data_IF_714317551083
#
_entry.id   IF_714317551083
#
_cell.length_a   1.000
_cell.length_b   1.000
_cell.length_c   1.000
_cell.angle_alpha   90.00
_cell.angle_beta   90.00
_cell.angle_gamma   90.00
#
_symmetry.space_group_name_H-M   'P 1'
#
loop_
_entity.id
_entity.type
_entity.pdbx_description
1 polymer ?
#
# COMPACT_ATOMS: atom_id res chain seq x y z
N UNK A 1 2.56 -26.59 -6.36
CA UNK A 1 2.73 -25.66 -6.77
C UNK A 1 2.75 -24.63 -5.87
N UNK A 2 3.80 -23.27 -6.10
CA UNK A 2 3.45 -22.24 -5.39
C UNK A 2 2.18 -21.69 -4.78
N UNK A 3 1.62 -20.87 -4.04
CA UNK A 3 0.58 -20.06 -4.42
C UNK A 3 0.62 -18.75 -4.46
N UNK A 4 -0.06 -17.99 -5.14
CA UNK A 4 -0.50 -16.91 -5.60
C UNK A 4 -1.00 -16.00 -5.19
N UNK A 5 -0.77 -14.73 -5.07
CA UNK A 5 -1.41 -13.37 -4.29
C UNK A 5 -0.69 -12.45 -4.95
N UNK A 6 -1.64 -11.48 -5.62
CA UNK A 6 -1.81 -9.72 -5.97
C UNK A 6 -2.84 -9.10 -5.03
N UNK A 7 -2.34 -7.41 -5.15
CA UNK A 7 -3.22 -6.48 -4.45
C UNK A 7 -2.30 -5.27 -4.86
N UNK A 8 -2.84 -4.10 -5.21
CA UNK A 8 -2.53 -3.12 -5.68
C UNK A 8 -2.35 -1.88 -4.15
N UNK A 9 -2.02 -0.61 -3.94
CA UNK A 9 -2.05 0.10 -2.93
C UNK A 9 -1.83 1.51 -4.04
N UNK A 10 -2.46 2.56 -3.74
CA UNK A 10 -2.48 3.74 -4.23
C UNK A 10 -1.54 4.67 -3.03
N UNK A 11 -0.79 5.25 -3.48
CA UNK A 11 0.17 6.73 -2.39
C UNK A 11 -0.53 7.84 -2.46
N UNK A 12 -0.63 8.25 -1.77
CA UNK A 12 -1.46 9.68 -1.86
C UNK A 12 -0.21 10.72 -2.24
N UNK A 13 1.03 10.37 -3.20
CA UNK A 13 2.58 10.92 -2.80
C UNK A 13 3.10 10.73 -4.34
N UNK A 14 4.01 11.56 -5.01
CA UNK A 14 4.41 11.56 -6.22
C UNK A 14 5.69 10.48 -5.96
N UNK A 15 5.77 9.67 -7.39
CA UNK A 15 7.05 8.55 -7.44
C UNK A 15 7.98 8.74 -6.84
N UNK A 16 8.41 10.32 -7.37
CA UNK A 16 10.09 10.87 -6.72
C UNK A 16 9.92 10.83 -4.88
N UNK A 17 8.74 11.08 -4.24
CA UNK A 17 8.56 10.94 -3.20
C UNK A 17 8.21 9.96 -2.34
N UNK A 18 8.12 8.95 -3.16
CA UNK A 18 7.62 7.72 -2.94
C UNK A 18 9.12 6.39 -3.00
N UNK A 19 9.79 7.00 -4.07
CA UNK A 19 11.39 6.51 -4.09
C UNK A 19 12.48 6.89 -3.19
N UNK A 20 12.30 8.17 -2.83
CA UNK A 20 12.54 9.12 -1.78
C UNK A 20 12.57 8.15 -0.40
N UNK A 21 11.52 7.83 0.10
CA UNK A 21 11.13 7.13 1.19
C UNK A 21 11.43 6.24 1.30
N UNK A 22 11.54 5.32 0.48
CA UNK A 22 11.45 3.95 0.32
C UNK A 22 13.10 3.18 0.83
N UNK A 23 13.67 4.16 0.77
CA UNK A 23 15.37 3.70 1.12
C UNK A 23 15.28 3.76 2.85
N UNK A 24 14.38 4.82 3.47
CA UNK A 24 14.19 5.24 4.84
C UNK A 24 12.88 4.65 5.62
N UNK A 25 12.15 3.74 4.78
CA UNK A 25 11.32 3.39 5.24
C UNK A 25 11.00 2.36 6.85
N UNK A 26 12.30 2.11 7.25
CA UNK A 26 12.60 1.85 8.31
C UNK A 26 13.36 3.06 8.87
N UNK A 27 13.26 2.92 10.55
CA UNK A 27 12.78 2.18 11.37
C UNK A 27 11.12 3.50 11.20
N UNK A 28 9.84 1.85 11.50
CA UNK A 28 8.63 2.72 11.78
C UNK A 28 7.87 1.56 12.62
N UNK A 29 7.04 2.72 13.48
CA UNK A 29 6.19 2.05 14.40
C UNK A 29 5.21 0.58 14.13
N UNK A 30 4.92 -0.12 12.70
CA UNK A 30 4.23 -1.01 12.36
C UNK A 30 5.32 -2.07 11.39
N UNK A 31 6.71 -1.77 11.85
CA UNK A 31 7.55 -2.78 11.38
C UNK A 31 8.72 -2.89 12.57
N UNK A 32 8.56 -2.72 13.52
CA UNK A 32 9.49 -3.13 15.24
C UNK A 32 10.23 -4.38 15.07
N UNK A 33 9.48 -5.30 14.38
CA UNK A 33 10.34 -6.58 13.84
C UNK A 33 11.66 -6.47 12.91
N UNK A 34 11.59 -5.36 11.79
CA UNK A 34 13.16 -5.32 11.52
C UNK A 34 14.24 -4.96 12.26
N UNK A 35 15.68 -5.79 12.51
CA UNK A 35 16.42 -5.22 13.50
C UNK A 35 17.58 -4.46 12.65
N UNK A 36 17.49 -5.30 11.39
CA UNK A 36 18.44 -4.57 10.70
C UNK A 36 18.82 -4.66 8.79
N UNK A 37 19.26 -3.44 8.50
CA UNK A 37 19.41 -3.31 7.16
C UNK A 37 20.22 -2.50 6.35
N UNK A 38 20.98 -3.62 5.25
CA UNK A 38 22.14 -3.72 5.52
C UNK A 38 22.48 -3.26 3.73
N UNK A 39 23.21 -2.49 3.18
CA UNK A 39 22.91 -2.24 1.28
C UNK A 39 24.59 -2.99 1.10
N UNK A 40 24.41 -4.44 1.02
CA UNK A 40 25.39 -5.10 0.41
C UNK A 40 26.00 -4.28 -1.17
N UNK A 41 25.60 -3.87 -2.12
CA UNK A 41 25.55 -3.57 -3.45
C UNK A 41 24.67 -2.72 -3.96
N UNK A 42 25.34 -1.91 -4.97
CA UNK A 42 24.34 -0.90 -5.20
C UNK A 42 25.46 -0.25 -6.67
N UNK A 43 24.74 -0.05 -8.01
CA UNK A 43 25.68 0.00 -8.68
C UNK A 43 24.45 0.95 -9.55
N UNK A 44 24.74 1.57 -10.71
CA UNK A 44 24.48 2.16 -11.64
C UNK A 44 24.67 1.07 -13.24
N UNK A 45 23.65 0.45 -13.72
CA UNK A 45 23.64 -0.09 -14.90
C UNK A 45 22.74 0.57 -16.00
N UNK A 46 23.19 0.67 -17.16
CA UNK A 46 22.48 1.28 -18.60
C UNK A 46 21.32 2.25 -17.68
N UNK A 47 21.92 3.34 -17.04
CA UNK A 47 20.93 4.82 -16.68
C UNK A 47 20.01 3.59 -15.70
N UNK A 48 20.14 2.97 -14.63
CA UNK A 48 18.98 2.29 -13.71
C UNK A 48 19.57 1.53 -12.54
N UNK A 49 19.39 2.15 -11.39
CA UNK A 49 20.29 2.14 -9.94
C UNK A 49 19.69 0.47 -9.55
N UNK A 50 20.44 -0.54 -9.39
CA UNK A 50 20.48 -1.70 -8.98
C UNK A 50 20.95 -1.50 -7.67
N UNK A 51 20.00 -2.10 -6.66
CA UNK A 51 20.12 -2.34 -5.00
C UNK A 51 20.55 -3.50 -4.97
N UNK A 52 20.90 -4.57 -3.71
CA UNK A 52 20.80 -5.47 -3.14
C UNK A 52 20.92 -5.16 -1.47
N UNK A 53 20.29 -5.55 -0.89
CA UNK A 53 20.16 -4.80 0.91
C UNK A 53 19.65 -6.39 1.58
N UNK A 54 20.80 -6.60 2.66
CA UNK A 54 20.16 -7.47 3.68
C UNK A 54 19.17 -7.18 4.39
N UNK A 55 18.22 -7.68 5.11
CA UNK A 55 17.27 -7.31 6.08
C UNK A 55 17.18 -8.46 7.08
N UNK A 56 17.28 -7.93 8.33
CA UNK A 56 16.97 -8.99 9.53
C UNK A 56 15.58 -8.53 10.07
N UNK A 57 15.10 -9.85 10.25
CA UNK A 57 13.44 -9.77 11.49
C UNK A 57 13.33 -10.62 12.13
N UNK A 58 12.78 -10.54 13.19
CA UNK A 58 12.37 -11.43 14.23
C UNK A 58 11.38 -12.04 14.04
N UNK A 59 11.23 -13.94 14.28
CA UNK A 59 10.69 -14.79 13.53
C UNK A 59 9.63 -15.51 14.61
N UNK A 60 8.40 -14.97 14.76
CA UNK A 60 7.52 -15.33 15.68
C UNK A 60 7.04 -17.21 15.40
N UNK A 61 8.21 -18.53 15.31
CA UNK A 61 7.57 -19.37 14.92
C UNK A 61 6.37 -19.61 15.29
N UNK A 62 5.26 -20.10 14.63
CA UNK A 62 3.55 -20.50 15.02
C UNK A 62 4.19 -21.76 16.35
N UNK A 63 3.31 -21.73 17.76
CA UNK A 63 3.53 -22.81 18.53
C UNK A 63 3.91 -23.97 18.45
N UNK A 64 3.29 -24.31 17.30
CA UNK A 64 3.52 -25.76 16.74
C UNK A 64 4.92 -25.93 16.64
N UNK A 65 5.50 -24.87 15.59
CA UNK A 65 6.81 -25.31 15.19
C UNK A 65 8.00 -24.82 16.01
N UNK A 66 7.45 -24.08 17.26
CA UNK A 66 8.50 -23.78 18.36
C UNK A 66 9.27 -25.21 18.83
N UNK A 67 8.74 -26.53 19.33
CA UNK A 67 9.94 -27.54 19.49
C UNK A 67 10.28 -28.10 18.27
N UNK A 68 10.97 -27.81 17.37
CA UNK A 68 11.54 -28.04 16.38
C UNK A 68 12.46 -26.92 15.64
N UNK A 69 12.43 -25.69 16.27
CA UNK A 69 13.30 -24.44 15.82
C UNK A 69 13.12 -23.03 16.66
N UNK A 70 14.76 -23.52 16.95
CA UNK A 70 15.04 -22.18 17.87
C UNK A 70 15.84 -20.63 16.94
N UNK A 71 15.44 -20.35 16.06
CA UNK A 71 16.05 -19.57 15.11
C UNK A 71 15.56 -18.09 15.36
N UNK A 72 16.24 -17.25 16.08
CA UNK A 72 15.47 -15.77 16.78
C UNK A 72 15.78 -14.91 15.69
N UNK A 73 16.25 -14.98 14.86
CA UNK A 73 15.87 -14.13 13.22
C UNK A 73 15.61 -14.79 12.17
N UNK A 74 15.07 -14.30 11.09
CA UNK A 74 15.43 -14.47 9.58
C UNK A 74 15.77 -13.30 8.97
N UNK A 75 16.80 -13.68 8.18
CA UNK A 75 17.14 -13.20 6.68
C UNK A 75 16.87 -13.21 6.21
N UNK A 76 16.18 -11.74 5.16
CA UNK A 76 15.66 -11.70 3.39
C UNK A 76 16.84 -11.18 2.94
N UNK A 77 16.23 -11.06 1.57
CA UNK A 77 17.20 -10.63 0.76
C UNK A 77 16.04 -9.55 -0.41
N UNK A 78 16.43 -7.86 -0.43
CA UNK A 78 16.08 -7.41 -1.22
C UNK A 78 16.99 -6.76 -2.04
N UNK A 79 16.25 -7.31 -3.61
CA UNK A 79 16.95 -6.75 -4.84
C UNK A 79 15.99 -5.42 -5.31
N UNK A 80 16.20 -4.27 -5.84
CA UNK A 80 15.88 -3.36 -6.35
C UNK A 80 16.23 -2.59 -7.44
N UNK A 81 15.50 -2.43 -8.34
CA UNK A 81 15.55 -1.59 -10.14
C UNK A 81 14.97 -0.06 -9.67
N UNK A 82 15.57 0.65 -9.75
CA UNK A 82 15.05 2.18 -10.05
C UNK A 82 14.89 2.62 -11.37
N UNK A 83 13.83 2.41 -12.25
CA UNK A 83 14.48 3.35 -13.54
C UNK A 83 13.83 4.56 -13.52
N UNK A 84 14.64 5.85 -13.57
CA UNK A 84 14.18 7.17 -13.77
C UNK A 84 13.38 7.62 -15.02
N UNK A 85 14.20 7.03 -16.19
CA UNK A 85 13.35 7.08 -17.25
C UNK A 85 11.77 6.68 -17.57
N UNK A 86 11.82 5.67 -16.90
CA UNK A 86 10.42 4.97 -16.80
C UNK A 86 9.74 5.54 -15.73
N UNK A 87 10.00 6.18 -14.61
CA UNK A 87 9.60 6.06 -13.61
C UNK A 87 8.92 5.24 -12.78
N UNK A 88 9.75 3.66 -12.50
CA UNK A 88 9.52 3.10 -11.88
C UNK A 88 10.16 2.54 -10.60
N UNK A 89 9.91 2.07 -9.43
CA UNK A 89 10.79 1.17 -8.64
C UNK A 89 10.17 -0.17 -8.67
N UNK A 90 10.98 -1.09 -8.67
CA UNK A 90 10.79 -2.19 -8.85
C UNK A 90 11.78 -3.16 -7.93
N UNK A 91 11.16 -4.05 -6.80
CA UNK A 91 11.39 -4.68 -5.81
C UNK A 91 11.06 -6.02 -5.84
N UNK A 92 12.32 -6.76 -5.66
CA UNK A 92 11.94 -8.07 -5.50
C UNK A 92 12.60 -8.44 -3.77
N UNK A 93 11.72 -9.55 -3.13
CA UNK A 93 12.13 -9.16 -1.43
C UNK A 93 11.95 -10.64 -1.60
N UNK A 94 12.74 -11.80 -1.08
CA UNK A 94 12.77 -13.01 -0.56
C UNK A 94 13.55 -13.69 0.84
N UNK A 95 12.89 -14.14 1.69
CA UNK A 95 13.42 -15.26 3.06
C UNK A 95 14.95 -16.09 1.84
N UNK A 96 15.87 -15.80 2.71
CA UNK A 96 16.95 -16.54 2.19
C UNK A 96 17.42 -18.43 3.34
N UNK A 97 16.74 -17.62 4.70
CA UNK A 97 16.12 -19.06 5.79
C UNK A 97 15.21 -19.20 5.67
N UNK A 98 15.11 -20.86 5.97
CA UNK A 98 13.69 -21.82 5.90
C UNK A 98 13.06 -21.70 4.81
N UNK A 99 13.69 -21.62 3.52
CA UNK A 99 12.94 -21.65 2.69
C UNK A 99 12.86 -23.11 1.96
N UNK A 100 12.68 -24.58 2.85
CA UNK A 100 11.92 -25.56 2.69
C UNK A 100 11.15 -25.44 3.28
N UNK A 101 10.80 -24.73 4.71
CA UNK A 101 9.63 -25.06 5.46
C UNK A 101 8.61 -24.19 4.63
N UNK A 102 9.09 -22.69 4.46
CA UNK A 102 8.11 -21.96 3.78
C UNK A 102 8.82 -20.72 2.65
N UNK A 103 9.01 -20.86 1.70
CA UNK A 103 9.37 -19.80 0.93
C UNK A 103 8.57 -18.76 0.41
N UNK A 104 9.21 -17.25 0.37
CA UNK A 104 8.16 -16.06 0.18
C UNK A 104 8.86 -15.90 -0.95
N UNK A 105 8.71 -15.33 -1.78
CA UNK A 105 8.86 -14.25 -3.21
C UNK A 105 7.57 -13.03 -3.36
N UNK A 106 8.06 -11.52 -2.97
CA UNK A 106 7.78 -11.10 -2.99
C UNK A 106 7.86 -10.16 -4.44
N UNK A 107 7.01 -9.79 -5.36
CA UNK A 107 7.68 -8.35 -6.25
C UNK A 107 6.87 -7.10 -5.73
N UNK A 108 7.38 -5.99 -6.13
CA UNK A 108 6.42 -4.64 -5.79
C UNK A 108 6.99 -4.18 -6.98
N UNK A 109 6.15 -3.34 -7.77
CA UNK A 109 6.58 -2.09 -9.08
C UNK A 109 5.74 -0.76 -8.18
N UNK A 110 6.46 0.48 -8.21
CA UNK A 110 5.86 1.51 -7.95
C UNK A 110 6.01 2.01 -8.81
N UNK A 111 5.35 2.36 -9.77
CA UNK A 111 4.29 3.64 -10.64
C UNK A 111 4.04 4.70 -10.80
N UNK A 112 3.89 6.20 -11.14
CA UNK A 112 2.98 6.50 -11.46
C UNK A 112 1.74 6.21 -11.85
N UNK A 113 0.70 6.47 -11.09
CA UNK A 113 -0.73 5.97 -11.46
C UNK A 113 -1.67 6.57 -12.12
N UNK A 114 -1.95 6.03 -13.29
CA UNK A 114 -2.68 6.61 -14.35
C UNK A 114 -4.05 7.01 -14.64
N UNK A 115 -4.47 6.31 -13.63
CA UNK A 115 -5.87 6.52 -13.21
C UNK A 115 -5.91 7.92 -11.92
N UNK A 116 -5.06 8.61 -11.84
CA UNK A 116 -4.67 9.22 -10.34
C UNK A 116 -2.99 10.50 -10.25
N UNK A 117 -2.83 11.39 -11.36
CA UNK A 117 -1.95 12.05 -11.52
C UNK A 117 -1.63 12.40 -10.27
N UNK A 118 -0.45 12.35 -10.28
CA UNK A 118 0.67 12.88 -9.07
C UNK A 118 0.75 12.02 -7.86
N UNK A 119 -0.33 10.90 -7.89
CA UNK A 119 -0.13 9.80 -7.10
C UNK A 119 0.69 8.40 -7.42
N UNK A 120 1.20 7.41 -6.59
CA UNK A 120 1.82 6.42 -6.53
C UNK A 120 0.93 5.18 -6.75
N UNK A 121 1.13 4.67 -7.88
CA UNK A 121 0.72 2.94 -7.50
C UNK A 121 1.66 1.77 -7.41
N UNK A 122 1.08 1.25 -6.23
CA UNK A 122 2.43 -0.06 -6.13
C UNK A 122 1.38 -1.38 -6.17
N UNK A 123 1.90 -1.80 -7.04
CA UNK A 123 1.42 -3.63 -7.30
C UNK A 123 1.92 -4.16 -7.15
N UNK A 124 1.40 -4.90 -5.89
CA UNK A 124 2.09 -6.22 -4.94
C UNK A 124 1.94 -7.60 -5.36
N UNK A 125 2.67 -8.50 -5.62
CA UNK A 125 2.65 -9.45 -6.45
C UNK A 125 3.71 -10.75 -5.51
N UNK A 126 2.88 -11.62 -4.96
CA UNK A 126 3.79 -13.01 -3.90
C UNK A 126 3.42 -14.30 -4.41
N UNK A 127 4.32 -14.94 -3.96
CA UNK A 127 4.59 -16.55 -4.60
C UNK A 127 5.22 -16.83 -3.42
N UNK A 128 4.04 -18.11 -2.44
CA UNK A 128 4.36 -18.61 -1.33
C UNK A 128 4.58 -20.00 -1.75
N UNK A 129 5.61 -20.73 -1.27
CA UNK A 129 5.59 -22.26 -1.27
C UNK A 129 5.74 -22.88 -0.07
N UNK A 130 5.91 -24.21 -0.12
CA UNK A 130 6.64 -24.89 0.96
C UNK A 130 6.92 -25.99 0.25
N UNK A 131 8.04 -27.51 0.92
CA UNK A 131 8.41 -28.31 0.52
C UNK A 131 8.05 -29.26 1.46
N UNK A 132 7.51 -28.99 2.83
CA UNK A 132 6.72 -29.77 4.07
C UNK A 132 6.58 -30.81 3.38
N UNK A 133 6.59 -32.00 3.34
CA UNK A 133 5.92 -33.33 2.79
C UNK A 133 4.89 -33.01 3.88
N UNK A 134 3.45 -33.86 3.80
CA UNK A 134 2.25 -33.65 4.34
C UNK A 134 1.47 -32.56 4.81
N UNK A 135 2.15 -31.45 4.79
CA UNK A 135 2.07 -30.53 5.60
C UNK A 135 1.84 -28.73 4.26
N UNK A 136 2.35 -29.30 2.93
CA UNK A 136 2.89 -28.37 2.08
C UNK A 136 1.54 -27.85 2.11
N UNK A 137 0.10 -27.97 1.77
CA UNK A 137 -0.98 -27.11 1.57
C UNK A 137 -1.37 -26.19 2.71
N UNK A 138 -1.47 -26.81 3.78
CA UNK A 138 -1.78 -25.87 4.93
C UNK A 138 -0.49 -24.52 4.97
N UNK A 139 0.48 -25.02 5.14
CA UNK A 139 1.68 -23.90 5.33
C UNK A 139 1.39 -23.04 4.23
N UNK A 140 1.46 -23.85 2.75
CA UNK A 140 1.26 -22.74 1.75
C UNK A 140 -0.44 -21.67 2.21
N UNK A 141 -1.26 -22.47 2.79
CA UNK A 141 -2.32 -21.10 3.26
C UNK A 141 -2.28 -20.24 4.48
N UNK A 142 -1.61 -20.94 5.33
CA UNK A 142 -0.89 -19.90 6.07
C UNK A 142 -0.29 -18.83 5.83
N UNK A 143 0.46 -19.38 4.98
CA UNK A 143 1.68 -18.21 4.20
C UNK A 143 0.59 -17.16 4.17
N UNK A 144 -0.14 -17.33 2.69
CA UNK A 144 -0.88 -16.13 1.89
C UNK A 144 -1.79 -15.56 3.42
N UNK A 145 -2.54 -16.36 4.09
CA UNK A 145 -3.46 -15.31 4.97
C UNK A 145 -2.58 -14.81 6.18
N UNK A 146 -0.90 -14.97 6.14
CA UNK A 146 -0.03 -13.91 6.90
C UNK A 146 0.37 -13.24 6.20
N UNK A 147 0.32 -13.12 4.78
CA UNK A 147 1.06 -12.28 3.61
C UNK A 147 -0.11 -10.90 3.72
N UNK A 148 -1.47 -11.31 3.43
CA UNK A 148 -2.38 -10.56 2.98
C UNK A 148 -2.38 -9.57 4.35
N UNK A 149 -2.77 -10.51 5.48
CA UNK A 149 -2.40 -9.47 7.22
C UNK A 149 -0.78 -8.63 7.00
N UNK A 150 -0.40 -8.64 6.78
CA UNK A 150 1.43 -7.88 6.41
C UNK A 150 0.90 -7.00 5.85
N UNK A 151 0.19 -6.91 4.34
CA UNK A 151 0.30 -5.64 3.43
C UNK A 151 -0.04 -4.90 4.22
N UNK A 152 -1.02 -4.67 4.56
CA UNK A 152 -1.89 -3.07 6.17
C UNK A 152 -0.55 -2.54 6.62
N UNK A 153 0.15 -3.86 7.36
CA UNK A 153 1.02 -2.87 8.49
C UNK A 153 2.39 -2.11 7.31
N UNK A 154 2.62 -3.32 6.03
CA UNK A 154 3.67 -2.63 5.24
C UNK A 154 3.06 -1.31 4.57
N UNK A 155 1.94 -1.25 4.24
CA UNK A 155 1.44 0.49 3.41
C UNK A 155 1.24 1.35 4.46
N UNK A 156 0.82 0.52 5.73
CA UNK A 156 0.86 2.00 6.98
C UNK A 156 2.30 2.27 7.54
N UNK A 157 2.60 1.22 7.83
CA UNK A 157 4.15 1.95 8.20
C UNK A 157 4.49 2.55 6.92
N UNK A 158 4.20 2.51 5.97
CA UNK A 158 5.56 3.12 4.70
C UNK A 158 4.94 4.64 4.44
N UNK A 159 3.27 4.21 4.85
CA UNK A 159 2.70 6.41 5.23
C UNK A 159 3.18 6.87 6.19
N UNK A 160 3.50 6.17 7.44
CA UNK A 160 3.43 6.88 8.68
C UNK A 160 4.90 7.75 7.86
N UNK A 161 5.97 6.99 7.37
CA UNK A 161 7.49 7.81 6.87
C UNK A 161 6.98 8.98 5.86
N UNK A 162 6.31 8.35 4.78
CA UNK A 162 6.20 9.15 3.75
C UNK A 162 5.25 10.49 4.11
N UNK A 163 4.52 10.67 5.65
CA UNK A 163 3.72 11.75 5.78
C UNK A 163 5.11 12.13 6.90
N UNK A 164 5.91 11.99 7.80
CA UNK A 164 6.80 12.21 8.77
C UNK A 164 8.05 13.18 7.27
N UNK A 165 8.39 12.73 5.95
CA UNK A 165 9.13 12.96 5.35
C UNK A 165 8.60 14.27 4.48
N UNK A 166 7.49 14.28 4.23
CA UNK A 166 6.64 15.47 2.93
C UNK A 166 5.88 15.57 4.19
N UNK A 167 5.93 16.73 5.22
CA UNK A 167 4.65 17.48 6.33
C UNK A 167 4.25 18.23 5.43
N UNK A 168 4.66 19.27 4.30
CA UNK A 168 3.87 20.19 3.80
C UNK A 168 2.88 19.68 2.91
N UNK A 169 3.01 18.14 2.15
CA UNK A 169 2.05 17.64 0.88
C UNK A 169 0.98 17.33 1.96
N UNK A 170 0.89 16.81 3.07
CA UNK A 170 0.28 16.56 3.94
C UNK A 170 -0.70 18.08 4.13
N UNK A 171 -0.20 18.98 4.67
CA UNK A 171 -1.00 19.90 4.92
C UNK A 171 -1.96 20.63 3.52
N UNK A 172 -1.13 20.72 2.69
CA UNK A 172 -1.93 20.67 1.30
C UNK A 172 -2.99 19.93 0.83
N UNK A 173 -2.49 18.85 1.14
CA UNK A 173 -4.09 17.42 0.62
C UNK A 173 -5.26 18.01 1.91
N UNK A 174 -4.53 18.32 3.15
CA UNK A 174 -6.12 18.35 4.00
C UNK A 174 -6.61 19.73 3.95
N UNK A 175 -5.92 20.77 3.18
CA UNK A 175 -6.73 22.17 2.63
C UNK A 175 -7.41 21.65 1.66
N UNK A 176 -7.09 20.93 0.79
CA UNK A 176 -8.01 20.35 -0.39
C UNK A 176 -9.12 19.74 0.07
N UNK A 177 -8.97 18.50 0.65
CA UNK A 177 -10.40 17.94 0.95
C UNK A 177 -10.83 18.67 1.74
N UNK A 178 -10.38 19.94 3.17
CA UNK A 178 -11.59 20.54 3.28
C UNK A 178 -11.95 21.84 2.76
N UNK A 179 -11.49 21.77 1.72
CA UNK A 179 -12.04 22.83 0.55
C UNK A 179 -13.15 22.21 -0.49
N UNK A 180 -12.63 21.32 -0.85
CA UNK A 180 -13.23 20.10 -1.48
C UNK A 180 -14.82 19.54 -0.80
N UNK A 181 -14.46 19.56 0.69
CA UNK A 181 -15.79 18.90 1.93
C UNK A 181 -17.09 20.54 2.00
N UNK A 182 -16.21 21.71 1.36
CA UNK A 182 -17.01 22.82 1.60
C UNK A 182 -17.82 23.04 0.58
N UNK A 183 -17.11 22.87 -0.73
CA UNK A 183 -17.67 23.09 -1.70
C UNK A 183 -18.67 22.10 -2.42
N UNK A 184 -18.53 20.88 -1.83
CA UNK A 184 -19.38 19.54 -1.99
C UNK A 184 -20.92 20.03 -0.78
N UNK A 185 -20.66 20.59 0.33
CA UNK A 185 -21.83 21.20 1.41
C UNK A 185 -22.03 22.15 0.34
N UNK A 186 -22.17 23.14 0.05
CA UNK A 186 -22.25 23.99 -0.78
C UNK A 186 -22.96 23.95 -1.91
N UNK A 187 -23.02 22.92 -2.64
CA UNK A 187 -23.67 22.38 -3.42
C UNK A 187 -24.32 21.87 -3.43
N UNK A 188 -24.64 21.12 -2.14
CA UNK A 188 -25.68 20.34 -1.93
C UNK A 188 -26.96 21.51 -1.33
N UNK A 189 -26.53 22.47 -0.16
CA UNK A 189 -27.09 23.49 0.14
C UNK A 189 -28.06 24.01 -1.13
N UNK A 190 -27.39 24.67 -1.98
CA UNK A 190 -27.80 24.96 -3.52
C UNK A 190 -28.85 24.10 -4.26
N UNK A 191 -28.49 23.04 -3.81
CA UNK A 191 -29.38 21.73 -4.97
C UNK A 191 -30.67 21.81 -4.00
N UNK A 192 -30.87 21.58 -2.74
CA UNK A 192 -32.03 21.70 -1.72
C UNK A 192 -32.55 23.18 -1.74
N UNK A 193 -32.28 23.92 -2.25
CA UNK A 193 -32.69 25.61 -2.07
C UNK A 193 -33.92 25.10 -3.47
N UNK A 194 -32.85 24.72 -4.49
CA UNK A 194 -33.48 24.88 -5.83
C UNK A 194 -35.18 23.72 -5.50
N UNK A 195 -34.98 22.70 -5.16
CA UNK A 195 -35.41 21.80 -4.80
C UNK A 195 -37.16 22.45 -4.53
N UNK A 196 -36.44 23.07 -3.27
CA UNK A 196 -37.73 23.60 -2.07
C UNK A 196 -38.57 24.89 -2.89
N UNK A 197 -37.81 25.78 -3.32
CA UNK A 197 -38.28 26.78 -4.11
C UNK A 197 -39.21 26.17 -5.31
N UNK A 198 -39.04 24.89 -5.86
CA UNK A 198 -39.62 24.42 -6.84
C UNK A 198 -40.97 23.77 -6.26
N UNK A 199 -40.81 23.02 -5.45
CA UNK A 199 -42.20 22.31 -4.71
C UNK A 199 -43.06 23.55 -4.16
N UNK A 200 -42.40 24.77 -3.77
CA UNK A 200 -42.74 26.00 -3.72
C UNK A 200 -43.95 26.64 -4.60
N UNK A 201 -43.09 27.00 -5.88
CA UNK A 201 -44.11 27.10 -7.04
C UNK A 201 -44.95 26.49 -7.35
N UNK A 202 -44.54 24.69 -7.46
CA UNK A 202 -45.63 23.77 -7.38
C UNK A 202 -47.08 24.13 -6.89
N UNK A 203 -46.80 24.06 -5.44
CA UNK A 203 -48.06 23.97 -4.88
C UNK A 203 -48.98 25.78 -4.71
N UNK A 204 -47.89 26.34 -5.28
CA UNK A 204 -48.59 27.36 -5.81
C UNK A 204 -49.38 27.76 -6.51
N UNK A 205 -48.96 26.87 -7.75
CA UNK A 205 -49.72 26.96 -8.96
C UNK A 205 -50.66 25.78 -8.83
N UNK A 206 -50.69 25.14 -8.09
CA UNK A 206 -51.96 23.99 -7.92
C UNK A 206 -52.57 24.85 -7.09
N UNK A 207 -52.55 25.62 -5.94
CA UNK A 207 -53.85 26.68 -4.86
C UNK A 207 -54.48 27.61 -6.47
N UNK A 208 -53.81 27.83 -7.39
CA UNK A 208 -54.72 29.15 -8.01
C UNK A 208 -55.40 28.09 -9.02
N UNK A 209 -54.95 27.12 -9.91
CA UNK A 209 -55.86 25.97 -9.97
C UNK A 209 -57.29 25.75 -9.55
N UNK A 210 -57.32 25.01 -8.73
CA UNK A 210 -58.15 24.55 -7.57
C UNK A 210 -59.88 26.11 -7.76
N UNK A 211 -58.85 26.95 -7.94
CA UNK A 211 -59.91 28.30 -7.90
C UNK A 211 -60.30 28.99 -8.76
N UNK A 212 -60.20 27.84 -9.91
CA UNK A 212 -60.71 28.34 -11.53
C UNK A 212 -61.20 27.37 -11.59
N UNK A 213 -62.15 26.23 -11.04
CA UNK A 213 -62.69 24.94 -11.73
C UNK A 213 -64.35 25.41 -11.22
N UNK A 214 -65.33 25.73 -12.13
CA UNK A 214 -66.98 26.39 -12.14
C UNK A 214 -67.38 25.13 -11.02
#
# INVERSE_FOLDING_TARGET
>A
MAKYYETSTVFNFSWEQVVQAFWNRYPNPLSSHVLTEDTIAREIRNGKLHSKRLLSKTNHVPKWGERFYNAQSVKIVEESIVDPQKKTLTTYTRNIAFTKVMSVVEKVVYKESEEHPGKTIAVRSAWIDSQVFGFSRAIRAFGVERFKKNCGKMVNGFNFVLHKMFPVHVSNMQQQQQQDHLYMAKAHKIKEAAKTASDKVKAQADKIFIRHTP
#
